data_IF_502434965946
#
_entry.id   IF_502434965946
#
_cell.length_a   1.000
_cell.length_b   1.000
_cell.length_c   1.000
_cell.angle_alpha   90.00
_cell.angle_beta   90.00
_cell.angle_gamma   90.00
#
_symmetry.space_group_name_H-M   'P 1'
#
loop_
_entity.id
_entity.type
_entity.pdbx_description
1 polymer ?
#
# COMPACT_ATOMS: atom_id res chain seq x y z
N UNK A 1 14.83 -18.58 4.90
CA UNK A 1 14.02 -17.60 5.29
C UNK A 1 12.77 -17.61 6.55
N UNK A 2 12.86 -16.82 7.58
CA UNK A 2 11.96 -16.83 8.42
C UNK A 2 10.76 -15.47 8.09
N UNK A 3 9.58 -15.36 7.60
CA UNK A 3 8.99 -14.51 7.59
C UNK A 3 8.61 -13.54 8.84
N UNK A 4 8.68 -12.39 9.24
CA UNK A 4 7.89 -11.80 10.58
C UNK A 4 7.39 -10.08 9.87
N UNK A 5 6.50 -10.08 11.26
CA UNK A 5 5.33 -8.68 10.87
C UNK A 5 6.19 -7.74 10.69
N UNK A 6 6.16 -7.20 10.09
CA UNK A 6 6.93 -5.52 9.74
C UNK A 6 6.23 -4.78 11.06
N UNK A 7 7.21 -4.01 11.48
CA UNK A 7 7.42 -3.57 12.93
C UNK A 7 7.90 -1.60 12.63
N UNK A 8 7.39 -0.95 13.36
CA UNK A 8 7.93 0.73 12.97
C UNK A 8 9.20 0.55 13.71
N UNK A 9 10.39 1.08 12.70
CA UNK A 9 11.67 0.92 12.91
C UNK A 9 12.65 2.09 13.33
N UNK A 10 11.98 3.40 12.40
CA UNK A 10 13.05 4.60 12.15
C UNK A 10 11.44 5.79 13.14
N UNK A 11 12.09 6.69 13.98
CA UNK A 11 11.75 7.27 15.13
C UNK A 11 12.36 8.70 15.11
N UNK A 12 13.82 8.32 14.76
CA UNK A 12 15.02 9.15 15.76
C UNK A 12 15.75 9.57 13.72
N UNK A 13 16.17 10.47 13.67
CA UNK A 13 17.50 11.00 12.64
C UNK A 13 18.10 9.80 12.49
N UNK A 14 19.23 9.56 13.28
CA UNK A 14 20.09 8.82 13.12
C UNK A 14 19.65 7.17 12.73
N UNK A 15 18.54 6.69 12.96
CA UNK A 15 17.47 5.85 12.61
C UNK A 15 17.39 5.57 11.18
N UNK A 16 16.98 6.82 10.87
CA UNK A 16 16.56 7.44 9.42
C UNK A 16 18.15 7.20 8.49
N UNK A 17 19.54 7.62 8.86
CA UNK A 17 20.76 7.59 8.99
C UNK A 17 21.38 6.20 8.09
N UNK A 18 20.66 5.60 9.65
CA UNK A 18 21.11 4.11 9.28
C UNK A 18 20.51 3.32 8.26
N UNK A 19 19.31 3.48 8.21
CA UNK A 19 18.55 3.31 7.03
C UNK A 19 18.87 3.24 5.61
N UNK A 20 19.37 4.20 5.38
CA UNK A 20 19.46 4.64 4.04
C UNK A 20 20.66 3.98 3.85
N UNK A 21 21.61 3.56 4.73
CA UNK A 21 22.49 2.72 4.33
C UNK A 21 22.45 1.38 4.11
N UNK A 22 21.05 1.18 5.16
CA UNK A 22 20.60 -0.35 4.65
C UNK A 22 20.54 -1.41 3.60
N UNK A 23 20.51 -2.85 3.75
CA UNK A 23 20.03 -3.44 2.03
C UNK A 23 18.90 -3.06 2.17
N UNK A 24 17.56 -2.81 2.89
CA UNK A 24 16.58 -2.56 2.53
C UNK A 24 16.45 -1.51 1.94
N UNK A 25 16.80 -0.30 1.80
CA UNK A 25 17.08 0.55 1.25
C UNK A 25 17.86 0.59 -0.01
N UNK A 26 18.80 -0.30 -0.47
CA UNK A 26 18.79 -0.22 -1.53
C UNK A 26 18.23 -1.11 -2.17
N UNK A 27 17.37 -2.21 -1.85
CA UNK A 27 16.64 -3.31 -2.22
C UNK A 27 15.47 -2.34 -3.18
N UNK A 28 15.03 -1.25 -2.17
CA UNK A 28 14.02 -0.09 -2.61
C UNK A 28 14.08 0.62 -3.70
N UNK A 29 14.85 1.05 -3.83
CA UNK A 29 16.22 1.82 -4.66
C UNK A 29 16.04 1.08 -5.61
N UNK A 30 16.98 0.13 -5.61
CA UNK A 30 16.94 -0.79 -6.96
C UNK A 30 15.66 -0.83 -7.80
N UNK A 31 14.75 -1.51 -6.64
CA UNK A 31 13.51 -1.98 -7.50
C UNK A 31 12.73 -0.61 -8.51
N UNK A 32 12.79 0.47 -7.69
CA UNK A 32 12.10 1.95 -8.57
C UNK A 32 12.89 2.29 -9.48
N UNK A 33 14.42 2.05 -9.59
CA UNK A 33 14.93 2.19 -11.00
C UNK A 33 15.07 0.86 -12.14
N UNK A 34 14.56 -0.06 -11.65
CA UNK A 34 14.27 -1.01 -12.54
C UNK A 34 12.95 -1.02 -13.58
N UNK A 35 11.92 -0.55 -12.47
CA UNK A 35 10.61 -0.25 -12.96
C UNK A 35 11.04 1.41 -13.55
N UNK A 36 11.20 1.97 -13.72
CA UNK A 36 11.24 3.47 -14.20
C UNK A 36 12.28 3.09 -15.59
N UNK A 37 13.58 2.06 -15.73
CA UNK A 37 14.47 2.07 -17.16
C UNK A 37 13.23 1.06 -17.84
N UNK A 38 12.13 0.07 -17.24
CA UNK A 38 11.20 -0.49 -17.84
C UNK A 38 10.55 -0.07 -18.87
N UNK A 39 10.28 1.28 -18.16
CA UNK A 39 8.73 1.94 -18.90
C UNK A 39 9.46 3.19 -19.61
N UNK A 40 10.47 3.47 -19.91
CA UNK A 40 11.62 4.49 -21.19
C UNK A 40 10.59 4.19 -22.25
N UNK A 41 10.47 5.10 -23.20
CA UNK A 41 9.67 5.23 -24.24
C UNK A 41 8.16 4.04 -24.26
N UNK A 42 7.67 3.77 -23.19
CA UNK A 42 6.37 3.45 -23.21
C UNK A 42 5.30 3.47 -23.02
N UNK A 43 4.47 3.45 -23.92
CA UNK A 43 3.11 3.90 -23.43
C UNK A 43 2.12 3.50 -22.84
N UNK A 44 1.11 4.27 -21.73
CA UNK A 44 -0.02 3.00 -21.27
C UNK A 44 -1.03 2.33 -22.11
N UNK A 45 -0.75 3.16 -23.55
CA UNK A 45 -1.74 1.97 -24.48
C UNK A 45 -0.86 0.97 -25.20
N UNK A 46 0.66 0.91 -24.88
CA UNK A 46 1.23 -0.37 -25.45
C UNK A 46 0.70 -1.81 -24.99
N UNK A 47 0.47 -2.91 -25.66
CA UNK A 47 0.31 -3.81 -25.11
C UNK A 47 1.44 -4.77 -24.56
N UNK A 48 1.00 -5.13 -23.30
CA UNK A 48 2.12 -5.59 -22.04
C UNK A 48 1.74 -7.21 -21.57
N UNK A 49 2.74 -8.26 -21.34
CA UNK A 49 2.31 -9.44 -20.99
C UNK A 49 1.67 -8.95 -19.08
N UNK A 50 0.48 -9.48 -19.22
CA UNK A 50 0.15 -9.44 -17.89
C UNK A 50 0.35 -11.24 -17.08
N UNK A 51 1.14 -11.21 -16.27
CA UNK A 51 1.26 -12.14 -15.59
C UNK A 51 0.43 -13.17 -14.86
N UNK A 52 -0.16 -14.29 -14.45
CA UNK A 52 -1.10 -14.92 -13.11
C UNK A 52 -0.86 -13.71 -12.17
N UNK A 53 0.34 -13.23 -11.57
CA UNK A 53 0.84 -12.78 -10.43
C UNK A 53 0.02 -11.47 -10.58
N UNK A 54 0.50 -10.96 -12.03
CA UNK A 54 -0.17 -8.97 -12.15
C UNK A 54 -1.58 -8.99 -12.08
N UNK A 55 -2.35 -10.09 -12.80
CA UNK A 55 -4.08 -10.35 -12.78
C UNK A 55 -4.74 -10.27 -10.97
N UNK A 56 -3.96 -11.15 -10.36
CA UNK A 56 -3.90 -11.35 -9.13
C UNK A 56 -4.06 -9.94 -8.23
N UNK A 57 -2.28 -9.51 -8.15
CA UNK A 57 -2.85 -7.89 -8.22
C UNK A 57 -3.94 -7.19 -8.08
N UNK A 58 -3.97 -7.22 -9.84
CA UNK A 58 -4.87 -5.89 -10.13
C UNK A 58 -6.59 -6.88 -9.39
N UNK A 59 -7.29 -8.16 -9.79
CA UNK A 59 -8.07 -8.72 -8.60
C UNK A 59 -8.40 -7.96 -7.35
N UNK A 60 -7.22 -7.96 -6.64
CA UNK A 60 -6.95 -7.71 -5.55
C UNK A 60 -7.37 -5.64 -5.74
N UNK A 61 -7.27 -4.95 -6.16
CA UNK A 61 -7.02 -3.60 -6.84
C UNK A 61 -8.32 -3.59 -6.90
N UNK A 62 -9.39 -4.37 -7.97
CA UNK A 62 -10.66 -3.83 -8.21
C UNK A 62 -11.30 -4.96 -6.79
N UNK A 63 -11.18 -5.24 -5.95
CA UNK A 63 -11.69 -5.66 -4.80
C UNK A 63 -12.04 -4.72 -3.85
N UNK A 64 -10.81 -4.11 -3.51
CA UNK A 64 -10.65 -2.57 -2.78
C UNK A 64 -11.66 -1.42 -3.33
N UNK A 65 -11.26 -1.55 -4.43
CA UNK A 65 -12.53 -0.36 -5.38
C UNK A 65 -13.51 -0.47 -5.11
N UNK A 66 -14.44 -1.88 -4.92
CA UNK A 66 -15.68 -2.87 -5.02
C UNK A 66 -16.13 -1.83 -3.13
N UNK A 67 -15.28 -2.02 -2.42
CA UNK A 67 -15.33 -1.87 -0.86
C UNK A 67 -15.89 -0.76 -0.84
N UNK A 68 -14.95 0.65 -1.64
CA UNK A 68 -15.21 1.71 -1.30
C UNK A 68 -16.04 2.72 -1.97
N UNK A 69 -16.85 1.59 -3.40
CA UNK A 69 -17.69 2.04 -4.11
C UNK A 69 -19.13 1.80 -3.28
N UNK A 70 -19.14 0.24 -2.27
CA UNK A 70 -19.87 0.22 -0.75
C UNK A 70 -19.74 0.81 -0.03
N UNK A 71 -18.92 1.76 0.21
CA UNK A 71 -18.90 2.41 1.18
C UNK A 71 -18.89 4.05 1.18
N UNK A 72 -20.07 4.40 0.77
CA UNK A 72 -19.85 5.92 0.43
C UNK A 72 -20.18 6.89 1.24
N UNK A 73 -19.46 8.06 1.55
CA UNK A 73 -19.09 9.09 2.22
C UNK A 73 -20.56 9.10 3.12
N UNK A 74 -20.17 9.71 4.45
CA UNK A 74 -21.44 9.63 5.31
C UNK A 74 -21.37 11.54 4.85
N UNK A 75 -22.66 11.98 5.65
CA UNK A 75 -22.92 13.43 5.74
C UNK A 75 -21.35 13.64 7.37
N UNK A 76 -21.11 14.63 6.84
CA UNK A 76 -20.20 15.25 7.70
C UNK A 76 -19.91 17.00 8.05
N UNK A 77 -21.14 17.60 7.50
CA UNK A 77 -21.26 19.06 7.09
C UNK A 77 -20.48 19.67 8.32
N UNK A 78 -20.06 19.16 9.41
CA UNK A 78 -19.84 19.81 10.65
C UNK A 78 -17.83 19.37 10.57
N UNK A 79 -17.15 19.06 9.73
CA UNK A 79 -15.99 18.56 9.65
C UNK A 79 -15.80 19.14 8.31
N UNK A 80 -13.95 19.84 8.50
CA UNK A 80 -13.42 19.80 7.05
C UNK A 80 -12.02 18.92 6.95
N UNK A 81 -12.08 18.12 7.89
CA UNK A 81 -11.41 16.72 7.66
C UNK A 81 -11.98 15.59 7.33
N UNK A 82 -10.95 14.63 6.84
CA UNK A 82 -11.44 13.26 6.28
C UNK A 82 -12.86 12.90 6.55
N UNK A 83 -13.58 12.01 5.55
CA UNK A 83 -14.86 11.60 6.00
C UNK A 83 -15.25 10.55 6.76
N UNK A 84 -16.12 10.63 7.94
CA UNK A 84 -15.30 8.99 8.48
C UNK A 84 -15.93 7.90 8.02
N UNK A 85 -16.87 7.85 7.02
CA UNK A 85 -16.69 6.65 6.11
C UNK A 85 -15.48 5.40 5.70
N UNK A 86 -13.97 7.00 5.76
CA UNK A 86 -12.89 5.89 5.38
C UNK A 86 -12.73 4.82 6.36
N UNK A 87 -12.96 5.21 7.65
CA UNK A 87 -12.63 3.74 8.67
C UNK A 87 -13.38 2.80 8.20
N UNK A 88 -14.82 2.99 8.48
CA UNK A 88 -15.46 1.86 7.70
C UNK A 88 -14.99 1.02 6.44
N UNK A 89 -14.40 1.87 5.18
CA UNK A 89 -13.83 1.27 4.52
C UNK A 89 -12.82 0.55 4.38
N UNK A 90 -11.37 1.28 5.87
CA UNK A 90 -10.28 0.84 5.66
C UNK A 90 -10.62 -0.75 6.47
N UNK A 91 -11.48 -0.55 7.39
CA UNK A 91 -12.03 -2.35 8.22
C UNK A 91 -12.24 -3.22 7.35
N UNK A 92 -13.13 -3.00 6.72
CA UNK A 92 -13.55 -3.56 5.81
C UNK A 92 -12.73 -4.19 4.41
N UNK A 93 -11.27 -3.72 4.39
CA UNK A 93 -10.50 -3.97 3.49
C UNK A 93 -9.41 -4.81 4.54
N UNK A 94 -9.23 -4.36 5.75
CA UNK A 94 -8.72 -4.96 6.23
C UNK A 94 -9.45 -6.28 6.75
N UNK A 95 -10.39 -6.72 6.66
CA UNK A 95 -11.14 -8.11 7.26
C UNK A 95 -11.10 -8.81 5.83
N UNK A 96 -11.14 -7.96 4.64
CA UNK A 96 -10.87 -9.06 3.21
C UNK A 96 -9.80 -9.50 3.25
N UNK A 97 -8.72 -9.05 3.36
CA UNK A 97 -7.31 -9.60 3.49
C UNK A 97 -6.96 -10.31 4.89
N UNK A 98 -6.50 -11.48 4.89
CA UNK A 98 -5.61 -12.28 5.75
C UNK A 98 -4.46 -11.87 6.29
N UNK A 99 -4.44 -10.04 6.71
CA UNK A 99 -3.08 -9.60 7.06
C UNK A 99 -3.62 -9.57 8.41
N UNK A 100 -2.62 -10.06 9.55
CA UNK A 100 -2.39 -10.35 11.11
C UNK A 100 -2.97 -8.61 11.30
N UNK A 101 -3.84 -8.53 12.63
CA UNK A 101 -4.24 -7.35 12.83
C UNK A 101 -2.91 -7.05 13.95
N UNK A 102 -1.87 -6.67 12.90
CA UNK A 102 -0.70 -6.22 14.16
C UNK A 102 0.29 -4.93 13.93
N UNK A 103 -1.04 -3.31 15.03
CA UNK A 103 -0.21 -2.45 14.68
C UNK A 103 -1.57 -1.43 15.07
N UNK A 104 -2.80 -1.79 15.53
CA UNK A 104 -3.25 -0.49 15.98
C UNK A 104 -2.65 -0.38 17.31
N UNK A 105 -1.54 0.99 17.44
CA UNK A 105 -1.61 1.78 18.35
C UNK A 105 -2.44 2.17 19.32
N UNK A 106 -3.20 1.48 20.08
CA UNK A 106 -3.96 2.22 20.99
C UNK A 106 -3.41 3.62 21.90
N UNK A 107 -4.45 4.35 21.66
CA UNK A 107 -4.46 6.48 22.11
C UNK A 107 -2.94 6.25 23.22
#
# INVERSE_FOLDING_TARGET
MVFRVPQKAILEPDQLAYFQTSKTYQDLVSYIESLNDAVVGVKLADECTESPGVKAILDVLLKVEQIARDTPPVENAASRFGNPAFRTFYDKVSETIDIPRGARSTP
#
